data_IF_112859099385
#
_entry.id   IF_112859099385
#
_cell.length_a   1.000
_cell.length_b   1.000
_cell.length_c   1.000
_cell.angle_alpha   90.00
_cell.angle_beta   90.00
_cell.angle_gamma   90.00
#
_symmetry.space_group_name_H-M   'P 1'
#
loop_
_entity.id
_entity.type
_entity.pdbx_description
1 polymer ?
#
# COMPACT_ATOMS: atom_id res chain seq x y z
N UNK A 1 45.50 -17.59 26.95
CA UNK A 1 44.75 -17.24 25.38
C UNK A 1 43.79 -17.70 25.01
N UNK A 2 42.46 -17.59 24.85
CA UNK A 2 41.28 -18.00 24.33
C UNK A 2 40.44 -16.30 23.52
N UNK A 3 40.54 -15.99 22.36
CA UNK A 3 39.92 -15.23 21.88
C UNK A 3 39.05 -15.82 20.80
N UNK A 4 37.83 -15.38 21.80
CA UNK A 4 36.50 -15.67 20.91
C UNK A 4 36.62 -14.75 20.05
N UNK A 5 36.38 -15.21 18.51
CA UNK A 5 35.99 -14.27 17.06
C UNK A 5 34.58 -14.24 17.35
N UNK A 6 34.16 -13.15 17.85
CA UNK A 6 32.46 -12.66 17.41
C UNK A 6 32.56 -12.78 15.85
N UNK A 7 32.18 -13.50 15.19
CA UNK A 7 31.27 -13.92 13.93
C UNK A 7 29.85 -13.12 13.54
N UNK A 8 30.39 -11.79 13.36
CA UNK A 8 29.14 -10.65 12.74
C UNK A 8 28.28 -10.95 11.85
N UNK A 9 27.47 -12.22 12.07
CA UNK A 9 26.47 -12.51 10.68
C UNK A 9 25.67 -11.22 9.99
N UNK A 10 26.84 -10.60 9.16
CA UNK A 10 26.32 -8.87 8.12
C UNK A 10 25.00 -9.62 7.52
N UNK A 11 23.39 -9.82 7.68
CA UNK A 11 22.46 -10.49 7.02
C UNK A 11 22.58 -9.11 5.66
N UNK A 12 22.95 -8.91 4.47
CA UNK A 12 22.12 -8.13 3.80
C UNK A 12 21.22 -8.02 3.41
N UNK A 13 20.39 -6.78 4.08
CA UNK A 13 19.59 -5.75 3.83
C UNK A 13 19.22 -6.06 2.04
N UNK A 14 18.59 -6.86 1.88
CA UNK A 14 18.10 -6.90 0.53
C UNK A 14 17.26 -5.56 0.37
N UNK A 15 18.10 -4.56 -0.54
CA UNK A 15 17.17 -3.43 -1.15
C UNK A 15 16.24 -3.93 -2.19
N UNK A 16 14.92 -3.80 -1.60
CA UNK A 16 13.81 -4.56 -2.40
C UNK A 16 14.02 -3.98 -3.81
N UNK A 17 14.37 -4.66 -4.44
CA UNK A 17 14.11 -4.59 -6.55
C UNK A 17 12.22 -4.71 -6.78
N UNK A 18 12.13 -4.25 -6.87
CA UNK A 18 10.84 -3.92 -7.18
C UNK A 18 10.49 -4.00 -9.11
N UNK A 19 9.84 -5.04 -8.80
CA UNK A 19 9.92 -5.07 -11.00
C UNK A 19 8.24 -3.64 -10.64
N UNK A 20 8.68 -2.82 -12.03
CA UNK A 20 7.59 -2.41 -12.42
C UNK A 20 6.03 -2.71 -12.57
N UNK A 21 5.10 -2.43 -11.99
CA UNK A 21 3.84 -2.52 -12.54
C UNK A 21 3.85 -2.24 -13.85
N UNK A 22 3.18 -2.50 -14.92
CA UNK A 22 2.68 -2.00 -16.02
C UNK A 22 1.95 -0.63 -15.44
N UNK A 23 2.44 0.48 -16.57
CA UNK A 23 2.04 1.94 -16.42
C UNK A 23 2.68 2.96 -15.66
N UNK A 24 3.70 2.35 -14.99
CA UNK A 24 4.66 3.30 -14.13
C UNK A 24 5.26 4.02 -14.85
N UNK A 25 5.49 5.36 -14.48
CA UNK A 25 5.90 6.79 -15.90
C UNK A 25 7.36 6.79 -14.76
N UNK A 26 8.27 7.19 -15.65
CA UNK A 26 9.66 7.21 -15.22
C UNK A 26 9.70 8.59 -14.64
N UNK A 27 10.68 9.19 -13.90
CA UNK A 27 10.41 10.92 -13.27
C UNK A 27 10.27 11.85 -13.90
N UNK A 28 11.32 11.53 -15.50
CA UNK A 28 10.92 12.96 -16.48
C UNK A 28 9.51 13.10 -16.90
N UNK A 29 8.97 11.82 -17.52
CA UNK A 29 7.54 11.83 -17.67
C UNK A 29 6.58 12.05 -16.74
N UNK A 30 6.58 11.58 -15.31
CA UNK A 30 6.01 12.21 -13.81
C UNK A 30 5.66 13.66 -14.26
N UNK A 31 7.35 14.19 -14.31
CA UNK A 31 7.23 15.22 -13.91
C UNK A 31 6.64 16.32 -14.79
N UNK A 32 6.56 15.86 -15.91
CA UNK A 32 5.44 16.72 -17.26
C UNK A 32 4.61 16.96 -17.10
N UNK A 33 4.09 15.58 -16.43
CA UNK A 33 2.07 15.53 -15.94
C UNK A 33 2.23 15.76 -14.71
N UNK A 34 2.65 15.63 -13.62
CA UNK A 34 2.30 16.26 -11.89
C UNK A 34 3.41 17.67 -12.07
N UNK A 35 3.25 18.57 -12.64
CA UNK A 35 3.98 19.68 -12.71
C UNK A 35 4.00 20.46 -11.50
N UNK A 36 4.62 21.16 -11.17
CA UNK A 36 4.61 22.29 -10.00
C UNK A 36 3.13 22.67 -10.02
N UNK A 37 2.43 23.37 -10.83
CA UNK A 37 1.44 23.86 -11.05
C UNK A 37 0.44 22.86 -10.70
N UNK A 38 0.31 21.94 -11.59
CA UNK A 38 -0.68 20.52 -11.08
C UNK A 38 -0.48 19.82 -9.53
N UNK A 39 0.33 20.18 -9.02
CA UNK A 39 1.32 19.98 -7.26
C UNK A 39 0.31 20.60 -6.48
N UNK A 40 0.53 21.99 -7.10
CA UNK A 40 0.02 23.14 -5.97
C UNK A 40 -1.64 23.00 -6.52
N UNK A 41 -2.28 22.77 -7.19
CA UNK A 41 -3.61 22.77 -7.85
C UNK A 41 -4.23 21.32 -6.74
N UNK A 42 -3.84 20.59 -6.69
CA UNK A 42 -4.44 19.10 -6.63
C UNK A 42 -3.52 18.84 -4.90
N UNK A 43 -3.16 19.91 -4.08
CA UNK A 43 -2.36 20.04 -3.29
C UNK A 43 -1.74 18.72 -2.95
N UNK A 44 -0.88 18.25 -3.75
CA UNK A 44 0.33 17.51 -3.63
C UNK A 44 1.37 17.83 -2.47
N UNK A 45 1.69 18.12 -1.32
CA UNK A 45 2.39 18.07 -0.40
C UNK A 45 3.56 17.53 -0.47
N UNK A 46 3.47 16.23 -0.52
CA UNK A 46 4.65 15.45 0.03
C UNK A 46 5.52 15.00 -1.11
N UNK A 47 6.46 14.46 -0.90
CA UNK A 47 7.79 14.36 -2.16
C UNK A 47 6.63 12.77 -3.14
N UNK A 48 6.68 12.74 -4.09
CA UNK A 48 5.97 11.84 -4.92
C UNK A 48 7.09 10.47 -5.24
N UNK A 49 6.86 9.76 -4.34
CA UNK A 49 7.44 8.25 -4.66
C UNK A 49 7.10 7.71 -6.47
N UNK A 50 6.16 7.70 -6.39
CA UNK A 50 6.02 6.79 -7.44
C UNK A 50 4.59 7.21 -8.53
N UNK A 51 4.60 7.56 -9.62
CA UNK A 51 3.70 7.82 -10.81
C UNK A 51 3.42 6.96 -11.23
N UNK A 52 1.91 6.80 -11.35
CA UNK A 52 1.25 5.77 -12.80
C UNK A 52 0.43 6.16 -13.35
N UNK A 53 0.28 6.12 -15.00
CA UNK A 53 -0.56 6.18 -15.72
C UNK A 53 -1.90 5.33 -15.84
N UNK A 54 -3.11 5.12 -16.56
CA UNK A 54 -4.05 4.00 -16.47
C UNK A 54 -4.98 4.68 -17.37
N UNK A 55 -5.90 4.07 -18.41
CA UNK A 55 -7.00 4.68 -19.27
C UNK A 55 -7.71 3.42 -19.16
N UNK A 56 -9.03 3.71 -18.65
CA UNK A 56 -9.93 2.87 -19.26
C UNK A 56 -11.71 4.18 -19.47
N UNK A 57 -12.67 3.19 -19.80
CA UNK A 57 -14.03 4.34 -20.38
C UNK A 57 -13.92 5.35 -19.98
N UNK A 58 -13.66 6.02 -19.12
CA UNK A 58 -14.19 6.78 -18.42
C UNK A 58 -12.69 8.00 -18.72
N UNK A 59 -11.59 7.66 -19.18
CA UNK A 59 -10.82 8.49 -19.54
C UNK A 59 -9.11 8.10 -19.18
N UNK A 60 -8.14 9.05 -19.47
CA UNK A 60 -7.41 9.13 -18.80
C UNK A 60 -6.40 9.43 -17.06
N UNK A 61 -6.37 8.21 -16.49
CA UNK A 61 -6.12 9.02 -15.14
C UNK A 61 -4.26 8.58 -15.30
N UNK A 62 -4.04 8.78 -13.49
CA UNK A 62 -3.21 8.81 -12.61
C UNK A 62 -3.16 8.62 -11.28
N UNK A 63 -2.41 7.86 -11.05
CA UNK A 63 -2.13 7.40 -9.63
C UNK A 63 -0.79 8.30 -8.94
N UNK A 64 -1.00 9.10 -8.45
CA UNK A 64 0.19 9.64 -7.52
C UNK A 64 0.56 9.31 -6.25
N UNK A 65 1.58 8.74 -6.00
CA UNK A 65 1.77 7.73 -4.64
C UNK A 65 3.08 8.69 -4.27
N UNK A 66 2.93 9.27 -2.87
CA UNK A 66 3.59 9.98 -2.09
C UNK A 66 3.51 9.90 -0.87
N UNK A 67 4.76 10.10 -0.04
CA UNK A 67 5.61 9.61 1.25
C UNK A 67 6.20 10.85 1.93
N UNK A 68 6.18 10.75 3.34
CA UNK A 68 6.46 11.99 3.84
C UNK A 68 7.37 11.63 4.99
N UNK A 69 8.87 11.63 4.21
CA UNK A 69 10.44 11.76 4.92
C UNK A 69 10.35 12.33 6.35
N UNK A 70 10.25 11.44 7.36
CA UNK A 70 10.89 12.41 8.34
C UNK A 70 12.07 11.77 9.18
N UNK A 71 12.82 10.92 8.47
CA UNK A 71 14.23 10.58 8.97
C UNK A 71 14.97 9.18 8.13
N UNK A 72 16.15 10.15 7.81
CA UNK A 72 17.10 9.19 6.88
C UNK A 72 17.92 8.22 7.72
N UNK A 73 18.37 7.28 7.07
CA UNK A 73 19.03 5.99 8.30
C UNK A 73 19.96 5.37 6.79
N UNK A 74 20.42 4.74 7.66
CA UNK A 74 21.77 3.96 6.74
C UNK A 74 21.07 3.14 6.06
N UNK A 75 19.80 2.43 6.15
CA UNK A 75 19.27 1.71 5.39
C UNK A 75 18.06 2.13 4.17
N UNK A 76 17.67 3.36 4.46
CA UNK A 76 16.77 4.18 3.72
C UNK A 76 16.13 5.46 4.02
N UNK A 77 14.91 5.45 3.70
CA UNK A 77 14.14 6.34 4.46
C UNK A 77 12.87 6.11 5.21
N UNK A 78 12.63 6.93 6.20
CA UNK A 78 11.93 6.43 7.07
C UNK A 78 10.71 7.54 7.16
N UNK A 79 9.24 7.19 6.73
CA UNK A 79 8.41 7.80 6.52
C UNK A 79 7.09 8.03 7.78
N UNK A 80 6.40 8.52 7.76
CA UNK A 80 5.55 8.92 8.87
C UNK A 80 3.91 9.00 8.23
N UNK A 81 3.88 9.39 7.11
CA UNK A 81 2.58 9.46 6.30
C UNK A 81 2.60 9.33 4.67
N UNK A 82 1.25 8.53 4.26
CA UNK A 82 1.53 8.75 3.08
C UNK A 82 -0.31 9.23 2.28
N UNK A 83 0.04 9.50 1.30
CA UNK A 83 -0.83 9.75 0.33
C UNK A 83 -0.82 9.50 -0.85
N UNK A 84 -2.02 8.98 -0.90
CA UNK A 84 -1.97 8.25 -2.64
C UNK A 84 -3.26 9.38 -3.49
N UNK A 85 -3.08 9.79 -4.64
CA UNK A 85 -4.14 10.91 -5.35
C UNK A 85 -4.10 9.71 -6.45
N UNK A 86 -5.68 9.58 -6.56
CA UNK A 86 -6.08 9.14 -8.16
C UNK A 86 -6.75 10.69 -8.40
N UNK A 87 -6.47 10.15 -10.16
CA UNK A 87 -5.85 11.70 -10.15
C UNK A 87 -6.95 11.83 -12.04
N UNK A 88 -7.93 12.28 -12.71
CA UNK A 88 -8.38 11.86 -13.92
C UNK A 88 -8.05 13.33 -14.41
N UNK A 89 -8.05 12.84 -15.64
CA UNK A 89 -7.82 14.41 -16.78
C UNK A 89 -9.09 14.38 -17.77
N UNK A 90 -9.94 15.38 -17.56
CA UNK A 90 -10.79 16.04 -18.35
C UNK A 90 -11.15 17.07 -18.81
N UNK A 91 -11.14 17.23 -19.69
CA UNK A 91 -10.76 18.06 -21.21
C UNK A 91 -9.63 19.40 -21.10
N UNK A 92 -8.53 18.19 -21.09
CA UNK A 92 -7.25 18.84 -20.77
C UNK A 92 -6.91 18.90 -19.15
N UNK A 93 -7.68 18.96 -18.31
CA UNK A 93 -7.20 19.17 -16.88
C UNK A 93 -7.36 18.49 -15.76
N UNK A 94 -6.34 18.32 -14.95
CA UNK A 94 -6.16 17.21 -14.05
C UNK A 94 -6.75 17.59 -12.85
N UNK A 95 -7.89 16.68 -12.27
CA UNK A 95 -8.80 16.89 -11.40
C UNK A 95 -8.56 15.29 -10.26
N UNK A 96 -8.63 15.78 -8.85
CA UNK A 96 -8.26 14.25 -8.25
C UNK A 96 -9.92 13.74 -7.75
N UNK A 97 -9.76 12.15 -8.13
CA UNK A 97 -11.02 12.03 -8.04
C UNK A 97 -11.29 11.31 -6.54
N UNK A 98 -9.84 10.67 -5.72
CA UNK A 98 -10.06 10.26 -4.66
C UNK A 98 -8.84 10.85 -4.19
N UNK A 99 -8.54 10.33 -2.26
CA UNK A 99 -7.10 10.53 -1.90
C UNK A 99 -7.49 9.06 -0.81
N UNK A 100 -6.11 8.91 -0.68
CA UNK A 100 -5.62 8.11 0.32
C UNK A 100 -4.66 8.73 1.36
N UNK A 101 -5.25 8.75 2.28
CA UNK A 101 -4.29 9.19 3.85
C UNK A 101 -4.13 8.09 5.02
N UNK A 102 -2.64 8.04 5.46
CA UNK A 102 -2.79 7.43 6.37
C UNK A 102 -1.26 7.68 7.18
N UNK A 103 -1.17 7.67 7.94
CA UNK A 103 -0.03 7.97 8.87
C UNK A 103 0.40 6.86 10.23
N UNK A 104 1.32 6.71 10.38
CA UNK A 104 1.62 6.30 11.74
C UNK A 104 1.78 6.94 13.01
N UNK A 105 1.37 6.86 14.41
CA UNK A 105 1.63 7.93 15.58
C UNK A 105 3.34 8.55 16.19
N UNK A 106 3.60 9.13 15.64
CA UNK A 106 4.80 9.90 16.71
C UNK A 106 4.84 9.05 18.31
N UNK A 107 5.99 8.52 18.20
CA UNK A 107 6.81 7.48 19.42
C UNK A 107 6.54 8.27 20.82
N UNK A 108 5.95 9.35 20.56
CA UNK A 108 5.50 10.02 22.28
C UNK A 108 4.09 9.30 22.35
N UNK A 109 3.30 8.44 21.66
CA UNK A 109 2.21 7.87 22.00
C UNK A 109 2.60 6.47 22.49
N UNK A 110 2.72 6.11 23.45
CA UNK A 110 3.18 4.88 24.44
C UNK A 110 2.30 3.59 23.75
N UNK A 111 1.83 3.62 22.92
CA UNK A 111 1.04 2.93 22.46
C UNK A 111 1.57 1.99 21.08
N UNK A 112 1.97 2.84 20.01
CA UNK A 112 1.96 2.53 18.45
C UNK A 112 3.89 1.98 18.49
N UNK A 113 4.66 1.02 18.24
CA UNK A 113 5.40 0.67 18.35
C UNK A 113 5.72 0.69 16.40
N UNK A 114 5.40 1.51 15.86
CA UNK A 114 5.19 1.73 14.35
C UNK A 114 6.18 2.70 14.19
N UNK A 115 7.39 2.44 13.29
CA UNK A 115 8.14 3.85 13.05
C UNK A 115 8.63 3.83 11.38
N UNK A 116 7.77 3.09 10.53
CA UNK A 116 7.60 3.71 9.06
C UNK A 116 6.40 3.27 8.46
N UNK A 117 6.16 3.75 7.61
CA UNK A 117 5.16 3.49 6.50
C UNK A 117 5.13 3.21 5.41
N UNK A 118 4.51 3.25 4.34
CA UNK A 118 5.03 3.02 3.09
C UNK A 118 4.10 2.14 1.78
N UNK A 119 4.18 2.63 0.56
CA UNK A 119 3.25 1.74 -0.12
C UNK A 119 4.16 0.56 -0.89
N UNK A 120 3.47 -0.73 -0.85
CA UNK A 120 3.95 -1.81 -1.38
C UNK A 120 3.34 -1.96 -3.00
N UNK A 121 4.00 -1.28 -4.12
CA UNK A 121 3.98 -0.93 -5.31
C UNK A 121 3.90 -2.41 -5.58
N UNK A 122 4.47 -3.17 -5.67
CA UNK A 122 4.40 -4.93 -5.65
C UNK A 122 2.80 -5.84 -5.96
N UNK A 123 2.30 -4.84 -5.18
CA UNK A 123 0.95 -5.79 -4.85
C UNK A 123 -0.70 -4.72 -5.23
N UNK A 124 0.09 -3.44 -5.77
CA UNK A 124 -0.45 -2.44 -6.86
C UNK A 124 -1.27 -3.36 -8.18
N UNK A 125 -2.69 -3.56 -8.15
CA UNK A 125 -3.46 -3.44 -9.09
C UNK A 125 -4.52 -2.16 -9.73
N UNK A 126 -3.92 -2.02 -11.13
CA UNK A 126 -4.73 -1.06 -12.25
C UNK A 126 -5.25 -1.68 -13.32
N UNK A 127 -6.06 -2.70 -12.77
CA UNK A 127 -7.24 -3.53 -13.43
C UNK A 127 -8.70 -3.14 -13.76
N UNK A 128 -9.13 -3.33 -14.67
CA UNK A 128 -11.19 -3.69 -15.23
C UNK A 128 -10.79 -5.01 -14.58
N UNK A 129 -10.99 -5.46 -13.31
CA UNK A 129 -11.28 -6.60 -13.08
C UNK A 129 -12.95 -7.36 -13.15
N UNK A 130 -14.08 -6.33 -12.97
CA UNK A 130 -15.17 -6.79 -13.02
C UNK A 130 -15.63 -7.26 -14.48
N UNK A 131 -14.77 -6.24 -15.63
CA UNK A 131 -15.40 -6.33 -16.98
C UNK A 131 -16.31 -5.25 -17.29
N UNK A 132 -16.46 -4.14 -15.93
CA UNK A 132 -17.57 -2.57 -16.32
C UNK A 132 -17.06 -1.97 -17.39
N UNK A 133 -15.51 -1.67 -17.62
CA UNK A 133 -14.72 -0.94 -18.26
C UNK A 133 -14.23 0.12 -17.45
N UNK A 134 -14.54 0.14 -15.91
CA UNK A 134 -13.69 1.25 -15.22
C UNK A 134 -12.40 0.21 -14.37
N UNK A 135 -11.32 1.27 -13.73
CA UNK A 135 -10.44 0.41 -13.58
C UNK A 135 -10.87 0.24 -12.35
N UNK A 136 -10.58 -0.44 -11.98
CA UNK A 136 -10.43 -1.49 -9.96
C UNK A 136 -9.31 -0.92 -9.01
N UNK A 137 -8.78 0.44 -8.85
CA UNK A 137 -7.61 0.57 -7.97
C UNK A 137 -7.53 -0.41 -7.04
N UNK A 138 -6.59 -0.79 -6.59
CA UNK A 138 -6.12 -2.07 -5.56
C UNK A 138 -5.19 -1.35 -5.09
N UNK A 139 -5.03 -0.72 -3.91
CA UNK A 139 -3.64 0.14 -3.37
C UNK A 139 -3.23 -0.66 -2.01
N UNK A 140 -2.23 -1.17 -1.57
CA UNK A 140 -1.53 -2.02 -0.66
C UNK A 140 -0.07 -0.88 0.13
N UNK A 141 -0.34 -0.95 1.26
CA UNK A 141 0.45 -0.21 2.18
C UNK A 141 0.89 -1.15 3.72
N UNK A 142 2.26 -0.76 4.29
CA UNK A 142 2.24 -1.50 5.57
C UNK A 142 3.07 -0.39 6.37
N UNK A 143 3.19 -0.68 7.50
CA UNK A 143 3.91 -0.35 8.51
C UNK A 143 5.04 -1.26 8.81
N UNK A 144 6.30 -0.42 9.90
CA UNK A 144 7.37 -1.39 10.43
C UNK A 144 7.44 -0.85 11.62
N UNK A 145 7.28 -2.10 12.30
CA UNK A 145 7.41 -2.26 14.40
C UNK A 145 8.77 -2.35 14.58
N UNK A 146 9.23 -2.33 15.97
CA UNK A 146 10.34 -1.83 16.41
C UNK A 146 10.89 -3.59 17.04
N UNK A 147 10.40 -4.55 17.01
CA UNK A 147 10.58 -5.76 17.25
C UNK A 147 11.77 -6.47 15.95
N UNK A 148 12.10 -5.74 15.35
CA UNK A 148 12.86 -6.02 14.18
C UNK A 148 11.89 -7.62 12.72
N UNK A 149 10.86 -7.05 13.10
CA UNK A 149 9.87 -8.05 12.00
C UNK A 149 8.92 -7.61 11.19
N UNK A 150 8.22 -7.62 10.32
CA UNK A 150 7.56 -7.32 9.57
C UNK A 150 6.15 -7.07 10.52
N UNK A 151 5.78 -6.93 11.88
CA UNK A 151 5.02 -6.54 12.99
C UNK A 151 4.38 -5.34 13.03
N UNK A 152 3.85 -4.68 11.40
CA UNK A 152 3.21 -3.80 11.29
C UNK A 152 1.34 -3.93 11.34
N UNK A 153 0.79 -3.02 10.59
CA UNK A 153 -0.15 -3.29 10.19
C UNK A 153 0.19 -3.09 8.60
N UNK A 154 -1.01 -4.03 7.89
CA UNK A 154 -1.24 -3.87 6.39
C UNK A 154 -2.67 -3.75 5.87
N UNK A 155 -2.48 -2.99 5.55
CA UNK A 155 -3.89 -2.09 4.92
C UNK A 155 -4.12 -2.14 3.21
N UNK A 156 -4.99 -2.75 2.74
CA UNK A 156 -5.33 -2.73 1.27
C UNK A 156 -6.74 -2.12 1.04
N UNK A 157 -6.76 -1.15 0.04
CA UNK A 157 -7.65 -0.43 -0.16
C UNK A 157 -8.26 -0.85 -1.33
N UNK A 158 -9.09 -1.02 -2.06
CA UNK A 158 -10.08 -0.72 -3.26
C UNK A 158 -11.01 0.26 -3.61
N UNK A 159 -10.35 1.30 -4.68
CA UNK A 159 -11.61 1.53 -5.17
C UNK A 159 -12.71 0.73 -5.91
N UNK A 160 -13.79 0.78 -5.74
CA UNK A 160 -15.00 0.19 -6.28
C UNK A 160 -15.98 1.40 -6.63
N UNK A 161 -16.61 2.10 -8.08
CA UNK A 161 -17.36 2.67 -8.25
C UNK A 161 -17.52 4.17 -7.38
N UNK A 162 -16.06 4.73 -6.87
CA UNK A 162 -15.76 5.97 -6.30
C UNK A 162 -15.73 5.33 -4.81
N UNK A 163 -16.07 4.55 -4.10
CA UNK A 163 -15.85 3.96 -3.01
C UNK A 163 -14.91 3.38 -2.24
N UNK A 164 -14.41 4.15 -1.53
CA UNK A 164 -13.15 2.93 -0.64
C UNK A 164 -13.72 1.62 0.41
N UNK A 165 -13.25 0.61 0.13
CA UNK A 165 -13.20 -0.14 0.50
C UNK A 165 -11.81 -1.28 1.05
N UNK A 166 -11.80 -1.22 2.29
CA UNK A 166 -10.58 -1.29 3.30
C UNK A 166 -10.30 -2.93 3.51
N UNK A 167 -9.28 -3.53 3.94
CA UNK A 167 -8.82 -5.00 4.40
C UNK A 167 -7.72 -4.36 5.42
N UNK A 168 -7.89 -4.49 6.87
CA UNK A 168 -6.92 -3.84 7.67
C UNK A 168 -6.46 -4.93 8.21
N UNK A 169 -5.04 -5.31 8.29
CA UNK A 169 -4.34 -6.66 9.24
C UNK A 169 -3.50 -5.66 9.72
N UNK A 170 -3.62 -6.52 11.45
CA UNK A 170 -2.66 -6.19 11.97
C UNK A 170 -1.82 -7.57 12.67
N UNK A 171 -0.69 -7.83 12.30
CA UNK A 171 0.47 -8.67 12.15
C UNK A 171 0.92 -8.32 14.13
N UNK A 172 0.73 -9.80 14.44
CA UNK A 172 1.63 -10.27 15.89
C UNK A 172 2.66 -11.74 15.10
N UNK A 173 3.51 -11.95 16.10
CA UNK A 173 4.24 -13.21 16.45
C UNK A 173 3.19 -14.26 16.83
N UNK A 174 1.95 -14.22 17.67
CA UNK A 174 0.97 -14.91 17.57
C UNK A 174 -0.16 -14.91 16.86
N UNK A 175 -0.58 -16.40 16.34
CA UNK A 175 -1.47 -16.20 15.51
C UNK A 175 -3.01 -15.61 16.07
N UNK A 176 -2.95 -15.94 17.57
CA UNK A 176 -4.46 -15.93 18.22
C UNK A 176 -4.38 -14.22 18.59
N UNK A 177 -3.44 -13.30 18.11
CA UNK A 177 -3.29 -11.79 18.40
C UNK A 177 -3.43 -11.44 17.04
N UNK A 178 -3.17 -12.06 15.63
CA UNK A 178 -3.30 -11.25 14.47
C UNK A 178 -5.31 -10.98 14.67
N UNK A 179 -5.12 -9.89 13.91
CA UNK A 179 -6.20 -9.89 13.12
C UNK A 179 -6.98 -9.05 12.05
N UNK A 180 -7.93 -9.79 11.61
CA UNK A 180 -8.25 -8.97 10.00
C UNK A 180 -9.42 -8.47 10.34
N UNK A 181 -9.56 -7.34 9.73
CA UNK A 181 -10.83 -6.67 10.15
C UNK A 181 -11.65 -6.28 8.56
N UNK A 182 -12.77 -6.27 7.96
CA UNK A 182 -12.77 -6.06 6.53
C UNK A 182 -14.00 -5.22 6.54
N UNK A 183 -13.88 -3.92 5.05
CA UNK A 183 -15.44 -3.42 5.65
C UNK A 183 -16.80 -4.33 5.18
N UNK A 184 -17.97 -4.03 5.44
CA UNK A 184 -18.98 -5.17 5.72
C UNK A 184 -18.96 -4.66 3.65
N UNK A 185 -18.90 -3.84 3.14
CA UNK A 185 -19.08 -3.64 1.92
C UNK A 185 -18.15 -4.45 0.69
N UNK A 186 -16.79 -5.10 1.21
CA UNK A 186 -16.01 -5.99 0.99
C UNK A 186 -16.73 -6.84 -0.08
N UNK A 187 -18.06 -7.85 0.97
CA UNK A 187 -18.82 -8.98 0.59
C UNK A 187 -19.82 -8.48 -0.57
N UNK A 188 -19.88 -7.25 -0.89
CA UNK A 188 -20.54 -6.94 -2.05
C UNK A 188 -20.10 -6.99 -3.15
N UNK A 189 -18.64 -7.05 -3.89
CA UNK A 189 -18.11 -6.77 -4.74
C UNK A 189 -17.98 -7.99 -5.46
N UNK A 190 -17.58 -7.50 -6.57
CA UNK A 190 -17.64 -8.57 -7.78
C UNK A 190 -16.82 -9.95 -7.19
N UNK A 191 -17.14 -10.74 -7.72
CA UNK A 191 -16.28 -12.02 -7.27
C UNK A 191 -14.89 -12.00 -7.55
N UNK A 192 -14.56 -11.52 -8.96
CA UNK A 192 -13.46 -11.27 -9.13
C UNK A 192 -12.28 -10.21 -8.37
N UNK A 193 -12.83 -9.14 -8.18
CA UNK A 193 -12.36 -8.06 -7.56
C UNK A 193 -11.76 -8.91 -5.98
N UNK A 194 -12.61 -9.34 -5.20
CA UNK A 194 -12.27 -10.45 -4.13
C UNK A 194 -11.66 -11.49 -4.37
N UNK A 195 -11.38 -12.23 -5.49
CA UNK A 195 -10.35 -13.23 -5.94
C UNK A 195 -8.83 -12.69 -6.06
N UNK A 196 -8.77 -11.09 -6.39
CA UNK A 196 -7.64 -10.67 -6.52
C UNK A 196 -7.03 -9.92 -5.31
N UNK A 197 -8.21 -9.41 -4.49
CA UNK A 197 -7.54 -9.12 -2.91
C UNK A 197 -6.94 -10.48 -2.19
N UNK A 198 -8.02 -11.93 -2.39
CA UNK A 198 -7.45 -12.81 -1.62
C UNK A 198 -5.92 -13.12 -2.16
N UNK A 199 -5.46 -13.30 -3.81
CA UNK A 199 -4.59 -13.21 -4.18
C UNK A 199 -4.04 -12.24 -3.69
N UNK A 200 -3.85 -10.90 -3.81
CA UNK A 200 -2.61 -10.43 -3.30
C UNK A 200 -2.29 -10.71 -1.22
N UNK A 201 -3.18 -11.21 -0.94
CA UNK A 201 -2.99 -11.60 0.59
C UNK A 201 -2.19 -12.46 0.30
N UNK A 202 -2.76 -13.66 -0.31
CA UNK A 202 -1.80 -14.97 -0.74
C UNK A 202 -0.02 -14.67 -1.13
N UNK A 203 -0.02 -13.51 -2.21
CA UNK A 203 1.27 -13.13 -2.63
C UNK A 203 1.88 -12.39 -1.33
N UNK A 204 1.42 -11.39 -0.68
CA UNK A 204 1.93 -10.94 0.54
C UNK A 204 2.39 -12.47 1.86
N UNK A 205 1.92 -13.33 1.95
CA UNK A 205 2.28 -14.46 2.56
C UNK A 205 3.67 -15.09 2.10
N UNK A 206 3.08 -15.40 0.48
CA UNK A 206 4.62 -16.11 -0.02
C UNK A 206 5.15 -15.37 -0.34
N UNK A 207 5.49 -14.29 -0.58
CA UNK A 207 6.73 -13.67 -0.17
C UNK A 207 7.32 -12.87 1.38
N UNK A 208 7.14 -13.46 2.19
CA UNK A 208 7.24 -13.39 3.70
C UNK A 208 7.13 -11.58 4.02
N UNK A 209 6.14 -10.97 3.36
CA UNK A 209 5.55 -9.47 3.60
C UNK A 209 4.98 -9.85 4.73
N UNK A 210 4.43 -10.45 4.66
CA UNK A 210 3.29 -10.20 6.20
C UNK A 210 2.83 -11.69 6.92
N UNK A 211 2.00 -11.81 7.98
CA UNK A 211 1.77 -13.26 8.17
C UNK A 211 0.07 -13.36 8.42
N UNK A 212 -1.07 -13.79 7.80
CA UNK A 212 -2.43 -13.48 8.53
C UNK A 212 -2.97 -14.64 9.39
N UNK A 213 -4.04 -14.63 10.22
CA UNK A 213 -4.32 -15.80 11.05
C UNK A 213 -4.54 -17.36 9.86
N UNK A 214 -4.09 -18.11 10.36
CA UNK A 214 -4.00 -19.31 9.65
C UNK A 214 -5.57 -19.78 8.99
N UNK A 215 -6.47 -19.24 9.96
CA UNK A 215 -7.98 -19.27 9.28
C UNK A 215 -8.08 -17.97 8.43
N UNK A 216 -7.62 -17.44 7.69
CA UNK A 216 -8.57 -16.22 7.43
C UNK A 216 -9.19 -16.66 6.04
N UNK A 217 -8.70 -17.73 5.09
CA UNK A 217 -9.26 -17.86 3.81
C UNK A 217 -10.43 -18.12 4.28
N UNK A 218 -10.66 -19.31 5.03
CA UNK A 218 -12.23 -19.55 5.74
C UNK A 218 -12.84 -18.91 6.36
N UNK A 219 -12.61 -18.22 6.86
CA UNK A 219 -12.99 -17.12 7.91
C UNK A 219 -13.87 -15.79 6.47
N UNK A 220 -13.14 -15.18 5.97
CA UNK A 220 -13.12 -14.62 4.45
C UNK A 220 -14.35 -15.04 3.67
N UNK A 221 -14.18 -16.61 3.09
CA UNK A 221 -15.18 -17.02 2.68
C UNK A 221 -16.69 -17.24 3.75
N UNK A 222 -16.78 -17.47 4.24
CA UNK A 222 -17.67 -17.43 5.25
C UNK A 222 -18.08 -16.41 6.17
N UNK A 223 -17.72 -15.06 5.41
CA UNK A 223 -17.29 -13.77 6.11
C UNK A 223 -17.96 -13.56 7.74
N UNK A 224 -16.91 -14.32 7.97
CA UNK A 224 -16.37 -13.87 9.61
C UNK A 224 -15.66 -13.01 10.22
N UNK A 225 -14.91 -12.24 9.36
CA UNK A 225 -13.73 -11.58 8.85
C UNK A 225 -14.64 -9.86 9.08
N UNK A 226 -15.46 -9.61 10.20
CA UNK A 226 -16.10 -8.17 9.99
C UNK A 226 -15.70 -7.60 11.51
N UNK A 227 -16.46 -6.04 11.12
CA UNK A 227 -15.91 -5.00 12.55
C UNK A 227 -16.68 -5.50 13.39
#
# INVERSE_FOLDING_TARGET
>A
MLRTIFLLLLLPLNCWSQKPVENLLDAATAAKVITPAVRKNLKITFPIFRTYSYRDTSGLHYLALTEREYQKTKDGVLNDSIRAFLITEKSGVLQTEATVFDYIKPKEDEVSDEFSITFWTKYLTLKDLDGDGLTDPIIVWGTIGEDAGPYGQIKILVLYKGRKIMIRHHESPLDSERNIQVDAAFYTLPIKIRHEIASIMGRIEKDKNGLFPSEWKTDMAAKKLRF
#
